data_IF_619216555076
#
_entry.id   IF_619216555076
#
_cell.length_a   1.000
_cell.length_b   1.000
_cell.length_c   1.000
_cell.angle_alpha   90.00
_cell.angle_beta   90.00
_cell.angle_gamma   90.00
#
_symmetry.space_group_name_H-M   'P 1'
#
loop_
_entity.id
_entity.type
_entity.pdbx_description
1 polymer ?
#
# COMPACT_ATOMS: atom_id res chain seq x y z
N UNK A 1 -20.64 10.27 -9.94
CA UNK A 1 -20.29 9.87 -8.77
C UNK A 1 -20.33 9.41 -7.62
N UNK A 2 -20.28 8.06 -7.06
CA UNK A 2 -19.79 7.62 -5.98
C UNK A 2 -18.78 8.19 -5.50
N UNK A 3 -18.90 9.93 -4.78
CA UNK A 3 -17.94 10.71 -4.26
C UNK A 3 -16.42 10.15 -3.19
N UNK A 4 -15.70 10.35 -3.38
CA UNK A 4 -14.62 9.49 -2.70
C UNK A 4 -14.79 9.10 -1.41
N UNK A 5 -16.21 8.82 -0.74
CA UNK A 5 -16.56 8.39 0.30
C UNK A 5 -15.73 8.28 1.30
N UNK A 6 -14.76 6.95 1.02
CA UNK A 6 -14.25 6.22 2.32
C UNK A 6 -12.64 7.02 2.09
N UNK A 7 -12.40 7.57 1.18
CA UNK A 7 -10.74 8.15 1.24
C UNK A 7 -11.36 9.70 1.94
N UNK A 8 -13.36 10.35 1.76
CA UNK A 8 -12.57 11.06 2.38
C UNK A 8 -13.09 11.19 3.91
N UNK A 9 -13.92 10.20 4.25
CA UNK A 9 -14.15 9.80 5.06
C UNK A 9 -12.80 9.36 6.35
N UNK A 10 -12.08 8.50 5.91
CA UNK A 10 -10.63 8.20 6.23
C UNK A 10 -9.66 9.68 6.51
N UNK A 11 -10.03 10.67 5.63
CA UNK A 11 -9.04 11.95 5.58
C UNK A 11 -9.41 13.16 7.25
N UNK A 12 -10.87 12.72 6.71
CA UNK A 12 -11.59 13.66 7.68
C UNK A 12 -11.99 13.49 9.16
N UNK A 13 -11.45 11.86 9.52
CA UNK A 13 -10.84 11.41 10.62
C UNK A 13 -9.10 11.37 10.96
N UNK A 14 -8.91 11.84 10.30
CA UNK A 14 -7.09 12.06 11.04
C UNK A 14 -7.11 13.04 11.73
N UNK A 15 -6.47 12.46 12.77
CA UNK A 15 -6.10 14.04 14.34
C UNK A 15 -4.56 14.21 13.50
N UNK A 16 -3.61 13.50 13.43
CA UNK A 16 -2.18 13.84 12.81
C UNK A 16 -1.56 13.58 12.15
N UNK A 17 -1.07 13.39 11.18
CA UNK A 17 0.20 12.38 10.06
C UNK A 17 1.06 13.12 10.32
N UNK A 18 2.51 12.20 10.68
CA UNK A 18 3.59 12.49 10.34
C UNK A 18 4.57 11.68 9.54
N UNK A 19 5.56 12.03 8.86
CA UNK A 19 6.35 11.07 7.82
C UNK A 19 8.01 11.53 8.59
N UNK A 20 8.25 9.71 8.34
CA UNK A 20 9.97 9.08 9.01
C UNK A 20 10.52 9.24 7.99
N UNK A 21 11.75 9.66 7.65
CA UNK A 21 12.52 9.57 6.85
C UNK A 21 13.44 9.49 6.56
N UNK A 22 14.37 8.92 6.03
CA UNK A 22 15.86 8.94 5.88
C UNK A 22 16.02 10.57 5.91
N UNK A 23 16.67 11.50 6.47
CA UNK A 23 17.42 13.13 6.08
C UNK A 23 18.32 12.81 6.91
N UNK A 24 18.82 12.15 7.75
CA UNK A 24 20.25 11.83 8.70
C UNK A 24 20.97 10.81 9.19
N UNK A 25 22.46 11.46 9.37
CA UNK A 25 23.35 10.52 9.51
C UNK A 25 23.36 9.50 10.45
N UNK A 26 23.53 8.29 10.84
CA UNK A 26 23.86 7.44 12.06
C UNK A 26 24.07 8.00 12.98
N UNK A 27 23.40 7.43 14.48
CA UNK A 27 24.06 8.25 15.60
C UNK A 27 25.39 7.76 15.67
N UNK A 28 26.49 9.31 16.02
CA UNK A 28 27.55 9.18 16.01
C UNK A 28 28.33 9.28 14.90
N UNK A 29 28.04 9.06 13.74
CA UNK A 29 28.80 9.78 12.27
C UNK A 29 29.18 10.78 12.43
N UNK A 30 29.94 11.70 13.33
CA UNK A 30 29.78 13.13 12.98
C UNK A 30 29.63 14.29 12.07
N UNK A 31 28.76 13.55 10.77
CA UNK A 31 28.75 14.13 10.20
C UNK A 31 27.40 15.35 10.08
N UNK A 32 27.21 16.64 9.36
CA UNK A 32 25.89 17.58 9.35
C UNK A 32 25.27 16.82 8.61
N UNK A 33 23.86 16.27 8.93
CA UNK A 33 23.04 15.90 7.62
C UNK A 33 22.78 17.34 6.73
N UNK A 34 22.53 16.75 5.75
CA UNK A 34 22.46 17.26 4.40
C UNK A 34 21.00 17.69 4.46
N UNK A 35 20.43 18.64 5.14
CA UNK A 35 19.19 19.10 4.88
C UNK A 35 19.78 19.97 3.74
N UNK A 36 18.81 20.10 2.54
CA UNK A 36 18.42 20.83 1.46
C UNK A 36 19.55 20.87 0.30
N UNK A 37 19.76 19.42 0.27
CA UNK A 37 20.84 19.20 -1.84
C UNK A 37 20.68 18.63 -1.90
N UNK A 38 20.18 18.30 -3.34
CA UNK A 38 19.98 16.83 -3.96
C UNK A 38 21.04 15.91 -4.34
N UNK A 39 20.33 14.71 -3.18
CA UNK A 39 21.26 13.41 -2.77
C UNK A 39 21.08 12.80 -4.44
N UNK A 40 22.48 12.63 -4.70
CA UNK A 40 22.62 11.75 -5.84
C UNK A 40 22.90 10.62 -6.08
N UNK A 41 22.25 9.64 -6.48
CA UNK A 41 22.57 8.47 -7.08
C UNK A 41 23.86 7.86 -6.37
N UNK A 42 25.02 8.11 -6.25
CA UNK A 42 26.03 7.73 -6.11
C UNK A 42 26.76 8.46 -4.32
N UNK A 43 26.24 9.41 -4.39
CA UNK A 43 26.02 9.73 -2.77
C UNK A 43 24.95 8.58 -1.86
N UNK A 44 23.74 8.14 -2.03
CA UNK A 44 23.50 6.85 -1.85
C UNK A 44 24.30 5.63 -1.74
N UNK A 45 24.63 5.75 -2.94
CA UNK A 45 25.44 4.17 -3.64
C UNK A 45 26.86 4.01 -2.25
N UNK A 46 27.63 5.15 -2.11
CA UNK A 46 28.38 5.56 -1.05
C UNK A 46 27.98 5.19 0.00
N UNK A 47 26.84 5.71 0.27
CA UNK A 47 26.41 5.14 1.97
C UNK A 47 25.84 4.03 2.18
N UNK A 48 25.30 3.27 1.01
CA UNK A 48 24.81 1.97 0.74
C UNK A 48 26.10 0.94 0.97
N UNK A 49 27.01 1.01 0.42
CA UNK A 49 27.99 0.40 0.54
C UNK A 49 28.96 0.20 1.40
N UNK A 50 28.82 1.38 2.57
CA UNK A 50 29.44 1.09 3.96
C UNK A 50 28.16 0.76 5.17
N UNK A 51 27.46 0.70 5.00
CA UNK A 51 26.18 0.17 5.57
C UNK A 51 25.69 -1.23 5.04
N UNK A 52 26.66 -2.78 6.00
CA UNK A 52 25.91 -3.98 5.43
C UNK A 52 24.83 -4.31 5.40
N UNK A 53 24.19 -4.44 4.50
CA UNK A 53 22.75 -4.43 3.94
C UNK A 53 23.03 -5.87 4.11
N UNK A 54 22.07 -6.92 4.15
CA UNK A 54 21.98 -8.42 4.07
C UNK A 54 20.88 -8.88 3.66
N UNK A 55 20.70 -9.68 3.44
CA UNK A 55 19.29 -10.79 2.39
C UNK A 55 18.09 -9.94 3.34
N UNK A 56 18.17 -9.80 4.62
CA UNK A 56 16.83 -9.53 5.81
C UNK A 56 16.65 -8.17 5.36
N UNK A 57 17.04 -7.24 4.94
CA UNK A 57 16.94 -6.10 4.78
C UNK A 57 16.21 -5.96 3.43
N UNK A 58 17.32 -6.71 2.51
CA UNK A 58 16.52 -6.52 1.21
C UNK A 58 15.01 -7.49 1.00
N UNK A 59 15.25 -8.35 1.88
CA UNK A 59 13.68 -9.10 2.14
C UNK A 59 12.34 -8.25 2.36
N UNK A 60 12.72 -7.48 3.37
CA UNK A 60 11.43 -6.32 3.67
C UNK A 60 11.99 -5.39 2.37
N UNK A 61 12.73 -4.67 2.11
CA UNK A 61 12.49 -3.72 0.92
C UNK A 61 11.66 -4.77 -0.28
N UNK A 62 12.03 -5.89 -1.07
CA UNK A 62 11.72 -6.66 -1.89
C UNK A 62 9.72 -6.60 -0.81
N UNK A 63 9.53 -7.07 -0.22
CA UNK A 63 8.11 -7.51 1.02
C UNK A 63 7.37 -6.04 0.50
N UNK A 64 7.95 -4.97 0.93
CA UNK A 64 7.50 -3.00 0.99
C UNK A 64 6.97 -3.12 -0.51
N UNK A 65 7.86 -3.19 -1.46
CA UNK A 65 7.82 -3.08 -3.14
C UNK A 65 6.47 -4.10 -3.58
N UNK A 66 6.78 -4.80 -3.04
CA UNK A 66 5.82 -6.22 -3.41
C UNK A 66 4.13 -5.68 -3.38
N UNK A 67 3.54 -4.98 -2.25
CA UNK A 67 2.88 -4.63 -1.70
C UNK A 67 2.64 -2.94 -1.74
N UNK A 68 3.85 -2.38 -2.38
CA UNK A 68 3.62 -0.79 -2.50
C UNK A 68 3.71 -0.23 -0.77
N UNK A 69 2.41 -0.78 -0.07
CA UNK A 69 2.39 -0.20 1.58
C UNK A 69 2.01 -1.16 1.93
N UNK A 70 3.11 -1.38 3.48
CA UNK A 70 2.99 -2.31 4.75
C UNK A 70 2.38 -1.92 5.96
N UNK A 71 2.06 -2.55 6.82
CA UNK A 71 2.37 -2.36 7.98
C UNK A 71 2.87 -3.23 8.94
N UNK A 72 3.54 -3.03 10.15
CA UNK A 72 4.48 -4.26 10.82
C UNK A 72 3.78 -5.56 10.75
N UNK A 73 2.81 -6.00 10.87
CA UNK A 73 2.39 -6.98 11.57
C UNK A 73 2.33 -8.21 10.24
N UNK A 74 1.89 -7.56 8.80
CA UNK A 74 2.49 -8.39 7.60
C UNK A 74 4.05 -8.59 7.54
N UNK A 75 5.13 -7.45 7.40
CA UNK A 75 6.00 -7.71 7.67
C UNK A 75 6.86 -8.91 8.47
N UNK A 76 6.57 -8.91 9.38
CA UNK A 76 6.51 -9.86 10.64
C UNK A 76 6.23 -11.10 10.03
N UNK A 77 5.28 -11.06 9.93
CA UNK A 77 4.07 -12.57 9.46
C UNK A 77 4.78 -13.07 8.39
N UNK A 78 5.32 -12.81 7.09
CA UNK A 78 5.55 -12.93 5.72
C UNK A 78 7.17 -13.53 5.62
N UNK A 79 7.94 -12.42 6.86
CA UNK A 79 9.44 -13.16 6.61
C UNK A 79 9.86 -13.78 7.99
N UNK A 80 8.83 -14.52 9.00
CA UNK A 80 8.62 -15.13 9.95
C UNK A 80 9.48 -14.62 11.45
N UNK A 81 10.13 -12.82 10.87
CA UNK A 81 10.54 -12.72 11.94
C UNK A 81 10.04 -12.67 13.78
N UNK A 82 10.92 -12.82 14.45
CA UNK A 82 10.21 -12.39 16.04
C UNK A 82 10.29 -10.89 15.85
N UNK A 83 9.05 -10.79 17.05
CA UNK A 83 9.03 -8.84 17.09
C UNK A 83 9.92 -7.66 17.30
N UNK A 84 10.94 -8.35 18.15
CA UNK A 84 12.02 -7.75 18.61
C UNK A 84 13.21 -7.49 17.17
N UNK A 85 13.16 -8.54 16.90
CA UNK A 85 14.21 -8.62 15.36
C UNK A 85 13.57 -7.91 14.20
N UNK A 86 11.98 -8.02 14.06
CA UNK A 86 11.44 -7.18 12.97
C UNK A 86 11.10 -5.81 13.25
N UNK A 87 11.17 -5.37 14.59
CA UNK A 87 11.15 -3.61 14.93
C UNK A 87 12.74 -3.49 15.00
N UNK A 88 13.90 -3.81 15.13
CA UNK A 88 15.09 -3.61 14.80
C UNK A 88 15.33 -3.58 13.62
N UNK A 89 14.87 -4.52 12.64
CA UNK A 89 15.39 -4.42 11.37
C UNK A 89 14.44 -3.28 10.04
N UNK A 90 13.18 -3.12 10.31
CA UNK A 90 12.58 -1.64 10.47
C UNK A 90 13.23 -0.78 10.41
N UNK A 91 13.38 -0.53 11.41
CA UNK A 91 14.37 0.90 12.06
C UNK A 91 15.57 0.80 11.30
N UNK A 92 16.15 -0.36 10.89
CA UNK A 92 17.35 -0.36 10.45
C UNK A 92 17.47 0.06 8.70
N UNK A 93 15.84 0.17 8.04
CA UNK A 93 15.58 -0.08 7.08
C UNK A 93 15.01 1.64 6.67
N UNK A 94 14.68 2.15 7.79
CA UNK A 94 14.32 3.64 7.85
C UNK A 94 15.40 4.15 7.95
N UNK A 95 16.15 4.16 8.82
CA UNK A 95 17.72 5.20 9.41
C UNK A 95 18.63 4.87 7.83
N UNK A 96 18.65 3.97 7.13
CA UNK A 96 19.63 3.62 5.73
C UNK A 96 18.73 4.08 4.47
N UNK A 97 17.12 4.63 4.53
CA UNK A 97 16.64 5.22 3.63
C UNK A 97 16.38 4.17 2.58
N UNK A 98 16.21 2.85 3.08
CA UNK A 98 15.34 1.51 2.12
C UNK A 98 13.85 2.37 1.86
N UNK A 99 13.27 2.27 3.02
CA UNK A 99 12.04 2.63 3.51
C UNK A 99 12.08 3.81 4.09
N UNK A 100 10.75 4.28 3.97
CA UNK A 100 10.06 5.03 4.61
C UNK A 100 8.96 4.79 5.59
N UNK A 101 8.51 5.92 6.79
CA UNK A 101 7.39 5.56 7.49
C UNK A 101 6.22 6.70 7.16
N UNK A 102 5.38 6.32 7.04
CA UNK A 102 3.99 7.21 7.57
C UNK A 102 3.43 6.92 8.88
N UNK A 103 3.17 7.67 9.87
CA UNK A 103 2.44 7.67 10.95
C UNK A 103 1.20 8.44 10.69
N UNK A 104 0.40 7.76 11.30
CA UNK A 104 -1.00 8.28 11.07
C UNK A 104 -1.75 7.45 12.01
N UNK A 105 -2.33 9.06 12.93
CA UNK A 105 -3.25 8.80 13.98
C UNK A 105 -4.85 9.10 13.65
N UNK A 106 -5.95 8.03 14.15
CA UNK A 106 -7.32 8.36 14.21
C UNK A 106 -7.58 8.17 15.68
N UNK A 107 -8.84 8.72 16.35
CA UNK A 107 -9.28 8.95 17.11
C UNK A 107 -9.16 7.36 18.30
N UNK A 108 -8.86 6.32 17.44
CA UNK A 108 -8.81 5.13 18.04
C UNK A 108 -8.21 4.18 17.65
N UNK A 109 -7.48 4.28 16.24
CA UNK A 109 -6.48 3.81 15.22
C UNK A 109 -5.10 4.42 15.31
N UNK A 110 -3.90 4.15 15.27
CA UNK A 110 -2.71 4.29 14.88
C UNK A 110 -2.13 3.25 13.88
N UNK A 111 -2.29 3.78 12.13
CA UNK A 111 -1.34 3.24 11.37
C UNK A 111 0.16 3.49 11.02
N UNK A 112 1.04 2.56 11.04
CA UNK A 112 2.14 2.92 10.87
C UNK A 112 2.54 1.65 9.06
N UNK A 113 2.48 2.87 8.22
CA UNK A 113 2.54 2.57 6.79
C UNK A 113 4.30 2.76 6.60
N UNK A 114 4.67 1.56 5.68
CA UNK A 114 5.99 1.38 5.19
C UNK A 114 5.85 1.55 3.66
N UNK A 115 6.63 2.47 3.00
CA UNK A 115 6.86 1.97 1.91
C UNK A 115 8.57 2.19 1.14
N UNK A 116 8.65 2.15 -0.18
CA UNK A 116 9.80 2.35 -0.71
C UNK A 116 10.30 3.79 -0.48
N UNK A 117 11.18 4.01 0.33
CA UNK A 117 12.24 5.48 -0.15
C UNK A 117 13.45 5.32 -1.46
N UNK A 118 13.76 6.64 -1.18
CA UNK A 118 14.93 6.87 -2.38
C UNK A 118 15.66 6.05 -2.49
N UNK A 119 16.59 5.37 -1.04
CA UNK A 119 17.45 4.51 -1.11
C UNK A 119 17.12 2.74 -1.64
N UNK A 120 15.71 2.79 -0.83
CA UNK A 120 15.05 1.15 -1.92
C UNK A 120 15.08 1.39 -3.45
N UNK A 121 14.91 2.40 -3.74
CA UNK A 121 14.93 2.69 -5.06
C UNK A 121 16.12 2.30 -5.81
N UNK A 122 16.98 2.92 -5.58
CA UNK A 122 18.79 2.50 -6.07
C UNK A 122 19.02 1.14 -5.66
N UNK A 123 18.50 0.48 -4.13
CA UNK A 123 19.03 -0.73 -4.23
C UNK A 123 17.90 -1.85 -5.08
N UNK A 124 16.65 -1.52 -5.27
CA UNK A 124 16.02 -2.28 -6.05
C UNK A 124 16.96 -2.98 -7.78
N UNK A 125 17.22 -1.11 -8.05
CA UNK A 125 17.67 -0.65 -9.65
C UNK A 125 19.12 -1.50 -9.76
N UNK A 126 19.79 -2.23 -8.51
CA UNK A 126 21.21 -2.68 -8.88
C UNK A 126 20.55 -4.27 -8.24
N UNK A 127 19.51 -4.10 -7.95
CA UNK A 127 19.00 -5.68 -8.05
C UNK A 127 18.53 -6.01 -9.37
N UNK A 128 18.14 -5.64 -10.70
CA UNK A 128 17.73 -5.35 -11.72
C UNK A 128 16.12 -6.03 -11.89
N UNK A 129 15.56 -5.38 -10.50
CA UNK A 129 14.02 -5.40 -10.20
C UNK A 129 13.07 -3.88 -10.85
N UNK A 130 14.22 -3.13 -12.12
CA UNK A 130 13.08 -2.39 -12.36
C UNK A 130 11.80 -2.06 -13.09
N UNK A 131 11.89 -3.39 -13.75
CA UNK A 131 10.09 -3.81 -14.27
C UNK A 131 9.41 -3.44 -12.94
N UNK A 132 9.72 -4.11 -11.63
CA UNK A 132 8.80 -4.52 -11.04
C UNK A 132 8.71 -3.80 -9.59
N UNK A 133 8.59 -2.23 -9.97
CA UNK A 133 8.65 -1.05 -9.17
C UNK A 133 7.14 -0.59 -8.82
N UNK A 134 6.40 -1.33 -7.44
CA UNK A 134 5.62 -0.22 -7.01
C UNK A 134 5.39 0.83 -5.96
N UNK A 135 6.72 1.88 -6.64
CA UNK A 135 7.04 3.13 -5.88
C UNK A 135 5.80 4.22 -5.92
N UNK A 136 5.41 4.52 -4.76
CA UNK A 136 4.95 5.50 -4.41
C UNK A 136 5.98 6.89 -4.20
N UNK A 137 5.89 8.18 -4.61
CA UNK A 137 6.46 8.85 -4.14
C UNK A 137 6.19 9.89 -2.47
N UNK A 138 7.39 9.69 -2.16
CA UNK A 138 6.89 10.35 -0.83
C UNK A 138 6.08 11.54 -0.84
N UNK A 139 6.01 12.23 -1.81
CA UNK A 139 5.22 13.39 -1.68
C UNK A 139 3.62 12.74 -2.22
N UNK A 140 3.28 11.31 -2.86
CA UNK A 140 2.05 11.08 -3.02
C UNK A 140 1.21 11.89 -1.52
N UNK A 141 -0.08 12.30 -2.01
CA UNK A 141 -1.28 12.88 -1.13
C UNK A 141 -1.28 11.45 -0.31
N UNK A 142 -2.08 11.68 0.95
CA UNK A 142 -2.58 11.11 2.18
C UNK A 142 -4.26 10.16 1.20
N UNK A 143 -4.45 10.94 0.06
CA UNK A 143 -5.98 9.87 -0.35
C UNK A 143 -5.36 8.52 -1.23
N UNK A 144 -3.82 8.96 -2.00
CA UNK A 144 -3.84 8.16 -2.86
C UNK A 144 -3.01 6.93 -2.21
N UNK A 145 -2.20 7.67 -1.15
CA UNK A 145 -1.44 6.36 0.12
C UNK A 145 -2.64 5.29 0.61
N UNK A 146 -4.15 6.35 0.94
CA UNK A 146 -4.92 5.58 1.58
C UNK A 146 -5.30 4.30 0.12
N UNK A 147 -5.94 4.84 -0.56
CA UNK A 147 -6.28 3.73 -2.06
C UNK A 147 -5.43 2.72 -2.17
N UNK A 148 -3.56 3.04 -2.17
CA UNK A 148 -3.12 1.64 -2.04
C UNK A 148 -3.10 0.95 -1.26
N UNK A 149 -2.84 1.65 -0.18
CA UNK A 149 -2.92 0.62 1.17
C UNK A 149 -3.65 -0.50 1.73
N UNK A 150 -5.56 0.21 0.93
CA UNK A 150 -6.61 -0.72 1.38
C UNK A 150 -6.40 -1.96 -0.11
N UNK A 151 -6.06 -1.50 -1.44
CA UNK A 151 -5.63 -2.34 -2.10
C UNK A 151 -4.21 -3.39 -1.65
N UNK A 152 -3.24 -3.28 -0.95
CA UNK A 152 -2.72 -3.71 -0.28
C UNK A 152 -2.73 -5.00 0.68
N UNK A 153 -3.98 -4.53 1.05
CA UNK A 153 -4.81 -5.41 2.73
C UNK A 153 -5.75 -6.28 2.23
N UNK A 154 -6.38 -5.84 0.69
CA UNK A 154 -6.96 -6.69 0.24
C UNK A 154 -5.84 -7.90 -0.53
N UNK A 155 -4.89 -7.87 -1.11
CA UNK A 155 -4.02 -8.70 -0.96
C UNK A 155 -3.23 -9.37 -0.26
N UNK A 156 -2.51 -8.85 0.98
CA UNK A 156 -2.62 -9.42 2.32
C UNK A 156 -3.80 -10.74 2.74
N UNK A 157 -5.13 -10.24 3.19
CA UNK A 157 -5.77 -11.23 3.39
C UNK A 157 -6.08 -11.85 2.30
N UNK A 158 -6.13 -11.85 1.11
CA UNK A 158 -5.98 -13.07 -0.07
C UNK A 158 -5.04 -13.50 -1.02
N UNK A 159 -3.97 -13.28 0.11
CA UNK A 159 -2.81 -13.95 -0.38
C UNK A 159 -2.73 -15.62 -1.01
N UNK A 160 -3.58 -16.27 -0.51
CA UNK A 160 -3.64 -17.68 -0.68
C UNK A 160 -4.51 -17.88 -2.31
N UNK A 161 -5.29 -16.97 -2.45
CA UNK A 161 -5.95 -17.02 -3.76
C UNK A 161 -6.11 -16.38 -4.90
N UNK A 162 -5.11 -15.28 -4.57
CA UNK A 162 -4.35 -14.45 -5.72
C UNK A 162 -2.87 -13.84 -5.68
N UNK A 163 -2.40 -14.14 -7.27
CA UNK A 163 -0.56 -13.60 -7.62
C UNK A 163 -1.23 -12.20 -7.82
N UNK A 164 0.08 -11.55 -7.02
CA UNK A 164 0.00 -10.08 -7.58
C UNK A 164 0.79 -9.82 -8.70
N UNK A 165 0.32 -9.13 -9.67
CA UNK A 165 0.62 -8.79 -10.74
C UNK A 165 1.30 -7.34 -10.67
N UNK A 166 0.41 -6.31 -10.36
CA UNK A 166 1.01 -5.02 -10.20
C UNK A 166 -0.47 -4.40 -9.01
N UNK A 167 -0.13 -3.19 -8.58
CA UNK A 167 -0.86 -2.20 -7.86
C UNK A 167 -2.29 -2.44 -8.43
N UNK A 168 -2.35 -2.34 -9.91
CA UNK A 168 -3.75 -2.90 -9.72
C UNK A 168 -4.16 -4.42 -10.80
N UNK A 169 -3.44 -4.91 -10.79
CA UNK A 169 -3.98 -6.14 -11.28
C UNK A 169 -3.42 -7.12 -10.65
N UNK A 170 -4.27 -8.35 -10.63
CA UNK A 170 -3.97 -9.66 -9.70
C UNK A 170 -4.37 -11.10 -10.43
N UNK A 171 -3.65 -12.23 -10.62
CA UNK A 171 -4.08 -13.32 -11.29
C UNK A 171 -4.23 -14.10 -10.12
N UNK A 172 -5.93 -14.86 -10.86
CA UNK A 172 -5.95 -16.17 -9.83
C UNK A 172 -5.13 -17.16 -9.98
N UNK A 173 -5.57 -18.26 -9.01
CA UNK A 173 -5.37 -20.00 -9.39
C UNK A 173 -5.29 -20.13 -11.01
N UNK A 174 -6.72 -20.26 -11.51
CA UNK A 174 -6.54 -20.30 -12.76
C UNK A 174 -6.03 -19.52 -13.94
N UNK A 175 -4.99 -18.76 -13.90
CA UNK A 175 -4.87 -18.21 -14.45
C UNK A 175 -5.18 -16.22 -15.00
N UNK A 176 -6.54 -16.70 -14.46
CA UNK A 176 -6.95 -15.79 -14.62
C UNK A 176 -6.75 -14.43 -14.45
N UNK A 177 -6.77 -12.88 -14.94
CA UNK A 177 -6.75 -12.09 -14.74
C UNK A 177 -7.94 -10.65 -13.98
N UNK A 178 -7.47 -9.65 -13.06
CA UNK A 178 -8.31 -9.43 -12.57
C UNK A 178 -7.81 -7.81 -12.55
N UNK A 179 -8.46 -6.55 -12.54
CA UNK A 179 -8.35 -5.49 -12.22
C UNK A 179 -8.93 -4.97 -10.82
N UNK A 180 -8.17 -4.43 -10.21
CA UNK A 180 -8.34 -3.81 -8.84
C UNK A 180 -9.06 -2.70 -8.64
N UNK A 181 -10.34 -1.88 -8.33
CA UNK A 181 -10.53 -0.88 -8.55
C UNK A 181 -11.38 -0.38 -7.40
N UNK A 182 -11.19 0.55 -6.61
CA UNK A 182 -11.97 1.20 -5.49
C UNK A 182 -13.30 1.23 -5.93
N UNK A 183 -14.59 1.28 -5.70
CA UNK A 183 -15.97 1.48 -5.90
C UNK A 183 -16.32 3.34 -6.20
N UNK A 184 -15.61 3.69 -5.62
CA UNK A 184 -15.66 5.03 -5.75
C UNK A 184 -15.03 5.67 -6.49
N UNK A 185 -14.00 4.98 -7.73
CA UNK A 185 -13.79 5.51 -8.41
C UNK A 185 -14.33 4.83 -10.21
N UNK A 186 -15.41 4.47 -9.67
CA UNK A 186 -16.49 4.01 -10.63
C UNK A 186 -17.02 4.99 -11.78
N UNK A 187 -16.95 5.22 -12.78
CA UNK A 187 -17.04 5.87 -13.44
C UNK A 187 -18.74 5.54 -14.11
N UNK A 188 -19.99 6.18 -13.66
CA UNK A 188 -21.45 5.82 -14.45
C UNK A 188 -21.23 5.90 -15.72
N UNK A 189 -20.62 6.94 -16.35
CA UNK A 189 -20.55 6.84 -17.99
C UNK A 189 -19.95 5.46 -18.83
N UNK A 190 -19.39 4.33 -18.28
CA UNK A 190 -18.29 3.92 -18.55
C UNK A 190 -18.68 2.29 -17.72
N UNK A 191 -19.94 1.79 -17.11
CA UNK A 191 -20.08 0.88 -16.46
C UNK A 191 -20.16 -0.61 -17.16
N UNK A 192 -19.84 -0.17 -18.53
CA UNK A 192 -19.89 -1.09 -19.51
C UNK A 192 -17.94 -1.48 -19.63
N UNK A 193 -17.59 -0.83 -19.45
CA UNK A 193 -16.11 -0.92 -19.99
C UNK A 193 -15.44 -1.90 -18.46
N UNK A 194 -16.04 -2.06 -17.07
CA UNK A 194 -15.66 -2.62 -16.28
C UNK A 194 -16.26 -4.06 -16.79
N UNK A 195 -14.87 -5.20 -17.08
CA UNK A 195 -14.66 -6.85 -17.17
C UNK A 195 -13.37 -6.92 -16.17
N UNK A 196 -14.11 -8.30 -15.62
CA UNK A 196 -12.86 -9.18 -14.54
C UNK A 196 -12.40 -8.17 -14.10
N UNK A 197 -13.29 -7.33 -12.87
CA UNK A 197 -12.87 -6.37 -11.86
C UNK A 197 -13.09 -6.48 -10.62
N UNK A 198 -12.30 -6.52 -9.76
CA UNK A 198 -12.78 -6.78 -8.91
C UNK A 198 -12.50 -5.50 -7.85
N UNK A 199 -14.00 -5.15 -7.41
CA UNK A 199 -14.59 -3.64 -6.59
C UNK A 199 -14.38 -3.91 -5.04
N UNK A 200 -13.36 -2.99 -4.62
CA UNK A 200 -13.18 -2.58 -3.30
C UNK A 200 -14.22 -1.95 -2.70
N UNK A 201 -14.82 -2.30 -2.14
CA UNK A 201 -16.10 -1.47 -1.16
C UNK A 201 -15.70 -1.92 0.32
N UNK A 202 -15.84 -0.23 0.88
CA UNK A 202 -16.12 -0.50 2.59
C UNK A 202 -17.95 -0.40 3.03
N UNK A 203 -18.09 -1.04 3.63
CA UNK A 203 -19.87 -1.31 4.05
C UNK A 203 -20.31 -0.38 5.04
N UNK A 204 -18.85 -0.91 5.95
CA UNK A 204 -19.53 0.11 7.07
C UNK A 204 -19.26 1.51 7.05
N UNK A 205 -18.44 1.85 6.26
CA UNK A 205 -18.58 3.50 5.85
C UNK A 205 -19.32 4.07 5.02
N UNK A 206 -19.65 3.23 3.67
CA UNK A 206 -21.56 3.90 3.10
C UNK A 206 -22.68 3.67 3.94
N UNK A 207 -22.78 2.68 5.44
CA UNK A 207 -23.77 2.78 5.99
C UNK A 207 -23.80 3.98 7.27
N UNK A 208 -22.49 4.24 7.64
CA UNK A 208 -22.41 5.56 8.46
C UNK A 208 -22.30 6.58 7.61
N UNK A 209 -22.22 6.80 6.34
CA UNK A 209 -22.54 7.66 5.88
C UNK A 209 -24.20 8.02 5.02
N UNK A 210 -25.03 7.04 5.20
CA UNK A 210 -25.87 6.89 5.18
C UNK A 210 -26.40 7.22 3.46
N UNK A 211 -25.42 6.51 2.37
CA UNK A 211 -25.03 6.27 1.31
C UNK A 211 -26.23 4.75 1.25
N UNK A 212 -27.89 4.95 0.60
CA UNK A 212 -28.63 3.78 0.30
C UNK A 212 -28.16 2.63 0.26
N UNK A 213 -28.65 1.75 0.47
CA UNK A 213 -28.38 0.29 0.28
C UNK A 213 -28.84 0.07 -1.18
N UNK A 214 -29.83 0.89 -1.69
CA UNK A 214 -30.23 0.73 -2.69
C UNK A 214 -29.39 1.22 -4.19
N UNK A 215 -28.88 2.23 -3.80
CA UNK A 215 -27.99 2.73 -4.64
C UNK A 215 -26.38 1.43 -4.58
N UNK A 216 -25.98 0.91 -3.75
CA UNK A 216 -25.04 -0.16 -4.06
C UNK A 216 -25.39 -0.77 -4.49
N UNK A 217 -27.02 -1.80 -4.18
CA UNK A 217 -27.76 -2.87 -5.09
C UNK A 217 -27.72 -2.74 -6.46
N UNK A 218 -28.19 -1.56 -7.08
CA UNK A 218 -28.12 -1.09 -8.20
C UNK A 218 -26.93 -0.84 -8.96
N UNK A 219 -25.88 -0.32 -8.87
CA UNK A 219 -24.71 -0.51 -9.00
C UNK A 219 -24.24 -1.83 -9.08
N UNK A 220 -24.28 -2.54 -7.95
CA UNK A 220 -24.01 -3.79 -7.43
C UNK A 220 -24.60 -4.63 -8.59
N UNK A 221 -25.77 -4.49 -9.09
CA UNK A 221 -26.60 -5.05 -10.19
C UNK A 221 -25.96 -5.04 -11.38
N UNK A 222 -25.82 -3.44 -12.07
CA UNK A 222 -25.27 -3.19 -13.37
C UNK A 222 -23.70 -3.78 -13.21
N UNK A 223 -22.96 -3.88 -12.18
CA UNK A 223 -20.93 -4.25 -12.45
C UNK A 223 -21.45 -5.48 -12.19
N UNK A 224 -21.90 -6.25 -11.90
CA UNK A 224 -22.01 -7.74 -11.85
C UNK A 224 -22.06 -8.52 -12.59
N UNK A 225 -22.45 -8.05 -14.04
CA UNK A 225 -21.80 -8.87 -14.93
C UNK A 225 -20.52 -8.95 -15.57
N UNK A 226 -20.41 -10.04 -16.23
CA UNK A 226 -19.05 -10.23 -16.67
C UNK A 226 -17.61 -10.05 -15.87
N UNK A 227 -18.40 -11.03 -15.23
CA UNK A 227 -17.06 -11.74 -13.72
C UNK A 227 -16.46 -10.58 -12.76
N UNK A 228 -17.62 -9.78 -13.13
CA UNK A 228 -17.37 -8.65 -11.96
C UNK A 228 -17.46 -9.40 -10.19
N UNK A 229 -16.43 -8.75 -9.53
CA UNK A 229 -16.95 -9.40 -7.69
C UNK A 229 -16.68 -7.92 -6.89
N UNK A 230 -16.94 -8.42 -5.51
CA UNK A 230 -17.38 -6.85 -5.25
C UNK A 230 -16.36 -8.08 -3.63
N UNK A 231 -15.42 -6.78 -3.11
CA UNK A 231 -14.66 -7.19 -1.90
C UNK A 231 -15.29 -6.19 -1.17
N UNK A 232 -15.33 -6.78 0.20
CA UNK A 232 -16.15 -5.66 1.60
C UNK A 232 -14.77 -5.78 2.24
N UNK A 233 -14.00 -4.52 2.53
CA UNK A 233 -12.55 -4.71 3.31
C UNK A 233 -12.97 -4.94 4.83
N UNK A 234 -14.18 -3.96 5.37
CA UNK A 234 -14.56 -4.35 6.62
C UNK A 234 -14.84 -5.68 7.13
N UNK A 235 -15.94 -6.60 6.61
CA UNK A 235 -15.82 -7.69 6.93
C UNK A 235 -14.87 -8.56 6.11
N UNK A 236 -13.81 -8.36 5.28
CA UNK A 236 -12.85 -8.74 4.63
C UNK A 236 -13.22 -10.21 3.98
N UNK A 237 -14.65 -10.16 3.19
CA UNK A 237 -15.41 -10.95 2.33
C UNK A 237 -15.53 -10.53 1.31
N UNK A 238 -15.69 -11.70 0.06
CA UNK A 238 -16.55 -11.19 -0.81
C UNK A 238 -18.29 -10.66 -0.84
N UNK A 239 -18.82 -10.37 -1.48
CA UNK A 239 -20.01 -9.88 -1.49
C UNK A 239 -21.03 -10.82 -2.27
N UNK A 240 -21.59 -11.59 -1.78
CA UNK A 240 -22.66 -12.32 -2.58
C UNK A 240 -24.15 -11.67 -3.38
N UNK A 241 -23.69 -10.91 -4.27
CA UNK A 241 -25.05 -10.34 -4.57
C UNK A 241 -25.80 -11.29 -5.07
N UNK A 242 -27.15 -11.67 -4.78
CA UNK A 242 -28.47 -12.07 -5.07
C UNK A 242 -29.24 -11.05 -6.23
N UNK A 243 -29.85 -11.64 -6.82
CA UNK A 243 -30.68 -10.95 -7.21
C UNK A 243 -32.11 -11.58 -7.43
#
# INVERSE_FOLDING_TARGET
MFCNYETDYFLESIETSQGRRYNMLPPGSQVEPLIGRNISKDDVAGFFRSLLLNENHISILKLVNKFSILEFDPIKSFLGYKFKECKRRIEECILTGLIYENHIKLDDVEYFWYMVDTGGLYTLDDLDMKSEYNHMPFTAGLDQKYKQYVKSRFLIDNYDLYAFRSNTQVTDKKGKSYELLHLEEVRWSQLDKYDNTIFIVNLDVLEKLRINDLVLKDVARVLSKRENTFYDTAQKSFLEIRY
#
